data_IF_146473520304
#
_entry.id   IF_146473520304
#
_cell.length_a   1.000
_cell.length_b   1.000
_cell.length_c   1.000
_cell.angle_alpha   90.00
_cell.angle_beta   90.00
_cell.angle_gamma   90.00
#
_symmetry.space_group_name_H-M   'P 1'
#
loop_
_entity.id
_entity.type
_entity.pdbx_description
1 polymer ?
#
# COMPACT_ATOMS: atom_id res chain seq x y z
N UNK A 1 -1.01 30.23 19.43
CA UNK A 1 -1.82 29.37 19.40
C UNK A 1 -1.63 28.28 18.36
N UNK A 2 -0.58 27.39 18.28
CA UNK A 2 -0.29 26.36 17.95
C UNK A 2 -1.60 25.64 17.15
N UNK A 3 -2.29 26.15 15.69
CA UNK A 3 -3.07 25.27 15.16
C UNK A 3 -2.52 23.98 14.82
N UNK A 4 -2.83 22.78 15.39
CA UNK A 4 -2.84 21.10 15.21
C UNK A 4 -3.30 20.96 13.79
N UNK A 5 -1.98 21.80 12.94
CA UNK A 5 -1.74 21.25 11.70
C UNK A 5 -1.46 19.53 11.53
N UNK A 6 -2.33 18.80 11.34
CA UNK A 6 -1.65 17.86 10.57
C UNK A 6 -1.54 17.59 9.55
N UNK A 7 -0.53 16.46 9.25
CA UNK A 7 0.44 16.25 8.23
C UNK A 7 -0.10 14.82 7.76
N UNK A 8 -0.12 15.21 6.43
CA UNK A 8 0.22 13.65 6.03
C UNK A 8 0.55 13.13 4.91
N UNK A 9 1.68 12.10 4.95
CA UNK A 9 2.33 11.96 3.84
C UNK A 9 1.78 10.16 3.05
N UNK A 10 1.56 10.49 1.99
CA UNK A 10 1.53 9.21 0.96
C UNK A 10 2.95 8.60 0.30
N UNK A 11 3.23 7.57 0.69
CA UNK A 11 4.30 7.24 -0.22
C UNK A 11 4.09 5.98 -1.48
N UNK A 12 4.59 6.30 -2.11
CA UNK A 12 4.35 5.41 -3.35
C UNK A 12 5.52 4.58 -3.72
N UNK A 13 5.73 3.38 -3.18
CA UNK A 13 6.78 2.66 -4.01
C UNK A 13 6.43 2.01 -5.44
N UNK A 14 7.34 2.88 -6.80
CA UNK A 14 7.53 2.29 -7.99
C UNK A 14 8.84 1.96 -8.36
N UNK A 15 8.08 0.71 -9.55
CA UNK A 15 9.05 0.16 -10.14
C UNK A 15 8.89 -0.25 -11.66
N UNK A 16 9.36 1.11 -12.55
CA UNK A 16 8.93 0.97 -13.88
C UNK A 16 7.21 0.66 -14.03
N UNK A 17 6.44 1.74 -13.30
CA UNK A 17 5.34 2.35 -13.32
C UNK A 17 4.71 3.07 -14.37
N UNK A 18 5.33 3.78 -15.40
CA UNK A 18 5.53 5.10 -16.33
C UNK A 18 3.86 4.83 -16.69
N UNK A 19 3.16 3.83 -17.08
CA UNK A 19 1.73 3.09 -17.28
C UNK A 19 0.79 3.43 -16.62
N UNK A 20 1.30 3.50 -15.52
CA UNK A 20 -0.11 3.59 -14.19
C UNK A 20 0.38 4.75 -13.71
N UNK A 21 1.10 5.25 -12.88
CA UNK A 21 1.83 6.55 -12.12
C UNK A 21 1.14 7.65 -12.39
N UNK A 22 0.96 7.99 -13.60
CA UNK A 22 -0.22 8.76 -14.34
C UNK A 22 -1.12 9.23 -13.52
N UNK A 23 -2.24 8.11 -13.61
CA UNK A 23 -3.27 7.95 -13.41
C UNK A 23 -3.57 7.85 -11.73
N UNK A 24 -3.10 7.32 -10.82
CA UNK A 24 -2.35 7.19 -9.41
C UNK A 24 -2.25 8.44 -8.86
N UNK A 25 -1.13 9.62 -9.95
CA UNK A 25 -0.93 10.52 -9.12
C UNK A 25 -2.32 11.56 -9.24
N UNK A 26 -2.77 11.65 -10.61
CA UNK A 26 -3.83 12.39 -10.84
C UNK A 26 -5.14 12.18 -9.67
N UNK A 27 -5.55 10.66 -9.30
CA UNK A 27 -6.12 10.63 -8.46
C UNK A 27 -6.06 11.06 -7.03
N UNK A 28 -4.89 10.64 -6.71
CA UNK A 28 -4.25 11.10 -5.27
C UNK A 28 -4.10 12.86 -5.29
N UNK A 29 -4.15 13.19 -6.39
CA UNK A 29 -4.43 15.00 -6.39
C UNK A 29 -5.40 15.69 -6.20
N UNK A 30 -6.19 14.89 -7.01
CA UNK A 30 -7.76 15.61 -6.57
C UNK A 30 -8.40 14.86 -5.23
N UNK A 31 -7.64 13.58 -4.68
CA UNK A 31 -8.05 13.42 -3.25
C UNK A 31 -7.33 14.23 -2.18
N UNK A 32 -5.95 14.96 -2.77
CA UNK A 32 -5.58 15.89 -1.82
C UNK A 32 -6.22 17.14 -1.66
N UNK A 33 -6.72 18.09 -2.81
CA UNK A 33 -7.49 18.73 -3.10
C UNK A 33 -9.36 19.14 -2.27
N UNK A 34 -9.73 17.72 -1.74
CA UNK A 34 -10.36 17.73 -0.89
C UNK A 34 -10.60 17.85 0.28
N UNK A 35 -8.76 17.42 0.87
CA UNK A 35 -8.39 17.70 2.52
C UNK A 35 -9.30 19.12 2.75
N UNK A 36 -9.68 18.53 4.38
CA UNK A 36 -9.56 20.24 4.77
C UNK A 36 -8.42 21.36 5.08
N UNK A 37 -8.20 22.18 5.08
CA UNK A 37 -7.29 23.42 4.85
C UNK A 37 -6.20 23.18 6.10
N UNK A 38 -6.85 22.26 7.49
CA UNK A 38 -5.87 22.36 8.37
C UNK A 38 -5.18 20.87 7.78
N UNK A 39 -4.78 20.16 7.09
CA UNK A 39 -4.88 19.23 6.77
C UNK A 39 -3.32 19.46 5.66
N UNK A 40 -2.12 19.18 5.79
CA UNK A 40 -1.04 18.86 4.60
C UNK A 40 -1.12 18.06 4.64
N UNK A 41 -0.59 17.74 3.19
CA UNK A 41 -0.18 16.41 2.69
C UNK A 41 1.03 16.30 1.60
N UNK A 42 2.43 15.77 1.78
CA UNK A 42 3.56 15.51 0.67
C UNK A 42 2.91 14.20 -0.01
N UNK A 43 3.37 14.09 -0.96
CA UNK A 43 3.97 13.54 -1.61
C UNK A 43 5.17 12.67 -2.38
N UNK A 44 5.51 11.51 -1.58
CA UNK A 44 7.01 10.96 -1.98
C UNK A 44 6.67 9.24 -2.64
N UNK A 45 7.32 9.55 -3.51
CA UNK A 45 7.56 8.45 -4.75
C UNK A 45 8.90 7.78 -5.00
N UNK A 46 9.24 6.52 -4.55
CA UNK A 46 10.04 5.76 -4.21
C UNK A 46 10.49 5.47 -5.05
N UNK A 47 11.45 5.27 -5.83
CA UNK A 47 12.18 4.88 -7.24
C UNK A 47 12.87 3.83 -7.25
N UNK A 48 12.62 2.18 -7.14
CA UNK A 48 13.22 1.72 -7.05
C UNK A 48 14.20 0.75 -8.11
N UNK A 49 15.12 2.13 -8.78
CA UNK A 49 15.95 1.64 -9.93
C UNK A 49 14.94 1.23 -10.91
N UNK A 50 13.80 2.43 -11.38
CA UNK A 50 13.22 2.38 -12.78
C UNK A 50 14.27 2.86 -13.98
N UNK A 51 14.23 1.72 -15.18
CA UNK A 51 14.57 1.84 -16.23
C UNK A 51 13.51 2.96 -17.32
N UNK A 52 12.40 3.13 -16.91
CA UNK A 52 11.91 3.82 -18.03
C UNK A 52 11.38 4.82 -17.59
N UNK A 53 10.42 5.92 -17.66
CA UNK A 53 10.28 7.36 -17.41
C UNK A 53 8.83 7.35 -15.81
N UNK A 54 8.97 6.27 -15.03
CA UNK A 54 8.80 6.80 -13.57
C UNK A 54 9.46 7.93 -12.89
N UNK A 55 10.28 7.73 -12.98
CA UNK A 55 11.15 9.25 -11.92
C UNK A 55 10.68 10.40 -12.90
N UNK A 56 10.71 10.90 -14.05
CA UNK A 56 10.46 11.87 -14.65
C UNK A 56 9.00 12.08 -14.78
N UNK A 57 8.00 11.24 -14.88
CA UNK A 57 6.38 11.30 -14.08
C UNK A 57 6.35 11.86 -12.82
N UNK A 58 7.27 11.81 -11.64
CA UNK A 58 6.65 11.73 -10.55
C UNK A 58 7.46 13.19 -10.33
N UNK A 59 8.51 13.69 -10.49
CA UNK A 59 9.06 14.84 -10.46
C UNK A 59 7.89 15.88 -11.53
N UNK A 60 7.56 15.64 -12.48
CA UNK A 60 6.66 16.47 -13.27
C UNK A 60 5.49 17.07 -12.18
N UNK A 61 5.15 16.07 -11.45
CA UNK A 61 3.72 16.54 -10.61
C UNK A 61 3.93 16.91 -9.50
N UNK A 62 5.38 16.90 -9.41
CA UNK A 62 5.99 17.62 -7.76
C UNK A 62 6.09 17.03 -6.62
N UNK A 63 5.88 15.73 -6.92
CA UNK A 63 6.69 14.71 -6.26
C UNK A 63 7.91 15.10 -5.64
N UNK A 64 7.98 14.55 -4.15
CA UNK A 64 9.35 14.48 -3.50
C UNK A 64 10.21 12.48 -4.12
N UNK A 65 11.11 12.70 -5.01
CA UNK A 65 11.42 12.07 -5.14
C UNK A 65 12.67 11.21 -4.43
N UNK A 66 12.53 9.75 -3.83
CA UNK A 66 13.52 9.31 -3.23
C UNK A 66 13.96 8.22 -4.10
N UNK A 67 15.04 7.66 -4.25
CA UNK A 67 15.89 6.51 -5.11
C UNK A 67 15.92 5.53 -3.99
N UNK A 68 15.89 4.47 -4.24
CA UNK A 68 16.04 3.09 -3.50
C UNK A 68 16.77 1.98 -4.54
N UNK A 69 17.45 1.77 -4.21
CA UNK A 69 18.41 0.40 -5.78
C UNK A 69 18.03 -1.08 -5.35
N UNK A 70 18.00 -1.24 -3.76
CA UNK A 70 17.69 -2.72 -3.26
C UNK A 70 16.15 -3.11 -3.73
N UNK A 71 15.60 -4.10 -4.74
CA UNK A 71 14.25 -4.46 -5.01
C UNK A 71 13.53 -5.55 -4.15
N UNK A 72 13.33 -4.90 -2.89
CA UNK A 72 12.39 -5.50 -2.09
C UNK A 72 11.19 -3.95 -1.30
N UNK A 73 10.42 -4.57 -1.70
CA UNK A 73 8.82 -4.09 -1.13
C UNK A 73 8.96 -3.44 0.09
N UNK A 74 9.22 -4.09 0.93
CA UNK A 74 9.35 -4.10 2.43
C UNK A 74 10.23 -2.33 2.30
N UNK A 75 11.55 -2.65 1.84
CA UNK A 75 12.38 -1.62 2.01
C UNK A 75 12.45 -0.54 1.21
N UNK A 76 11.62 -0.40 -0.04
CA UNK A 76 11.22 0.89 -0.38
C UNK A 76 10.00 1.76 0.07
N UNK A 77 9.12 1.14 0.48
CA UNK A 77 8.19 1.63 1.73
C UNK A 77 9.07 1.99 2.88
N UNK A 78 9.70 1.97 3.67
CA UNK A 78 10.64 1.79 4.65
C UNK A 78 11.16 3.32 4.50
N UNK A 79 12.31 3.36 3.03
CA UNK A 79 12.84 4.50 2.58
C UNK A 79 11.86 5.52 2.77
N UNK A 80 10.84 5.29 2.38
CA UNK A 80 9.41 6.99 2.01
C UNK A 80 8.96 7.11 3.29
N UNK A 81 8.77 6.41 4.52
CA UNK A 81 8.59 6.74 5.56
C UNK A 81 9.41 7.16 6.67
N UNK A 82 10.90 6.90 5.81
CA UNK A 82 12.11 7.64 6.78
C UNK A 82 12.43 9.15 5.95
N UNK A 83 11.82 9.15 4.84
CA UNK A 83 11.59 10.64 4.48
C UNK A 83 10.94 11.23 4.81
N UNK A 84 9.42 10.73 5.22
CA UNK A 84 8.22 11.57 5.68
C UNK A 84 8.31 12.28 6.74
N UNK A 85 7.90 13.35 6.64
CA UNK A 85 7.67 14.10 7.53
C UNK A 85 6.07 14.42 8.12
N UNK A 86 5.23 13.54 7.82
CA UNK A 86 3.55 13.88 8.40
C UNK A 86 3.60 12.62 9.69
N UNK A 87 2.14 12.80 10.21
CA UNK A 87 1.76 12.89 11.45
C UNK A 87 1.02 11.23 11.65
N UNK A 88 0.65 11.50 9.66
CA UNK A 88 -0.06 9.56 9.48
C UNK A 88 0.92 9.44 8.63
N UNK A 89 0.90 8.03 8.06
CA UNK A 89 1.43 7.65 6.55
C UNK A 89 0.48 6.74 6.04
N UNK A 90 0.37 7.11 4.58
CA UNK A 90 -0.25 6.49 3.76
C UNK A 90 0.66 5.36 3.35
N UNK A 91 0.62 4.21 2.48
CA UNK A 91 1.35 3.43 1.66
C UNK A 91 0.59 3.19 0.06
N UNK A 92 0.80 3.61 -0.61
CA UNK A 92 -0.60 3.57 -1.89
C UNK A 92 0.70 2.91 -2.96
N UNK A 93 0.10 1.62 -3.41
CA UNK A 93 1.20 1.20 -4.79
C UNK A 93 0.56 1.94 -6.23
N UNK A 94 2.34 2.11 -6.88
CA UNK A 94 1.62 3.41 -8.13
C UNK A 94 0.36 2.88 -9.13
N UNK A 95 0.20 1.61 -9.47
CA UNK A 95 -1.15 1.43 -9.89
C UNK A 95 -2.37 1.45 -9.24
N UNK A 96 -2.68 2.14 -8.39
CA UNK A 96 -3.97 2.39 -7.15
C UNK A 96 -4.35 3.54 -7.50
N UNK A 97 -5.80 3.71 -7.88
CA UNK A 97 -6.29 5.18 -8.00
C UNK A 97 -7.30 5.19 -6.62
N UNK A 98 -7.23 6.21 -6.08
CA UNK A 98 -8.15 6.34 -4.74
C UNK A 98 -9.13 7.52 -4.90
N UNK A 99 -9.94 7.90 -4.37
CA UNK A 99 -11.24 8.83 -4.10
C UNK A 99 -10.63 9.91 -3.08
N UNK A 100 -11.30 10.87 -2.74
CA UNK A 100 -11.43 11.86 -2.03
C UNK A 100 -11.74 11.40 -0.56
N UNK A 101 -12.61 10.56 -0.77
CA UNK A 101 -13.58 10.10 0.89
C UNK A 101 -12.12 9.04 1.28
N UNK A 102 -11.25 8.65 0.29
CA UNK A 102 -10.04 7.44 1.21
C UNK A 102 -8.87 8.49 2.04
N UNK A 103 -8.66 9.85 1.56
CA UNK A 103 -7.80 10.62 2.57
C UNK A 103 -8.62 11.14 3.60
N UNK A 104 -9.68 11.69 3.50
CA UNK A 104 -10.66 12.00 4.36
C UNK A 104 -10.72 11.09 5.46
N UNK A 105 -11.07 10.04 5.04
CA UNK A 105 -11.80 9.04 5.89
C UNK A 105 -10.11 8.61 6.87
N UNK A 106 -9.21 8.28 6.16
CA UNK A 106 -7.63 8.37 6.95
C UNK A 106 -7.62 9.13 7.89
N UNK A 107 -7.91 10.48 7.50
CA UNK A 107 -7.28 11.70 8.63
C UNK A 107 -8.29 11.64 9.80
N UNK A 108 -9.74 11.35 9.07
CA UNK A 108 -10.60 11.16 10.38
C UNK A 108 -10.00 10.12 11.58
N UNK A 109 -9.98 8.76 10.75
CA UNK A 109 -9.60 7.78 11.88
C UNK A 109 -8.42 7.54 12.74
N UNK A 110 -7.21 8.43 12.17
CA UNK A 110 -5.64 9.16 13.03
C UNK A 110 -6.56 9.72 14.15
N UNK A 111 -6.97 10.78 13.86
CA UNK A 111 -7.43 11.55 14.44
C UNK A 111 -8.35 11.18 15.80
N UNK A 112 -9.35 10.53 15.59
CA UNK A 112 -9.78 9.66 16.34
C UNK A 112 -9.37 8.46 17.02
N UNK A 113 -7.95 8.08 16.69
CA UNK A 113 -6.88 8.12 17.43
C UNK A 113 -6.58 6.62 17.09
N UNK A 114 -7.47 5.93 16.07
CA UNK A 114 -6.47 4.45 15.05
C UNK A 114 -5.03 4.47 14.91
N UNK A 115 -4.76 3.23 15.16
CA UNK A 115 -2.99 3.18 15.43
C UNK A 115 -2.99 3.17 13.65
N UNK A 116 -3.85 2.60 13.04
CA UNK A 116 -3.68 2.58 11.12
C UNK A 116 -4.67 1.57 10.81
N UNK A 117 -4.45 1.31 9.56
CA UNK A 117 -5.41 0.41 8.51
C UNK A 117 -5.20 -0.06 7.31
N UNK A 118 -6.62 -0.38 7.20
CA UNK A 118 -6.62 -0.37 5.45
C UNK A 118 -7.69 0.28 4.75
N UNK A 119 -7.95 -0.08 3.93
CA UNK A 119 -9.51 -0.26 3.42
C UNK A 119 -9.78 -1.50 1.90
N UNK A 120 -11.14 -1.70 1.60
CA UNK A 120 -11.24 -2.60 0.94
C UNK A 120 -11.30 -2.37 -0.82
N UNK A 121 -10.62 -3.65 -1.57
CA UNK A 121 -10.02 -3.26 -2.93
C UNK A 121 -11.03 -3.96 -3.51
N UNK A 122 -10.89 -2.86 -4.71
CA UNK A 122 -11.76 -3.51 -6.27
C UNK A 122 -10.13 -3.75 -7.24
N UNK A 123 -10.56 -4.09 -8.32
CA UNK A 123 -9.59 -4.23 -9.14
C UNK A 123 -10.64 -3.67 -10.79
N UNK A 124 -9.96 -3.17 -11.63
CA UNK A 124 -10.00 -2.19 -13.02
C UNK A 124 -11.05 -2.91 -13.72
N UNK A 125 -10.72 -4.08 -13.76
CA UNK A 125 -10.73 -5.29 -14.67
C UNK A 125 -10.61 -6.74 -13.86
N UNK A 126 -12.17 -7.25 -13.56
CA UNK A 126 -11.78 -8.83 -13.80
C UNK A 126 -12.63 -10.00 -14.50
N UNK A 127 -11.93 -10.80 -14.60
CA UNK A 127 -12.98 -11.63 -15.59
C UNK A 127 -13.43 -12.75 -14.97
N UNK A 128 -14.63 -12.87 -14.98
CA UNK A 128 -15.76 -13.93 -14.64
C UNK A 128 -15.79 -14.18 -13.05
N UNK A 129 -16.69 -14.99 -12.39
CA UNK A 129 -17.33 -15.04 -11.17
C UNK A 129 -16.10 -15.84 -10.38
N UNK A 130 -15.19 -16.29 -10.90
CA UNK A 130 -14.35 -17.15 -9.38
C UNK A 130 -13.10 -15.61 -9.12
N UNK A 131 -12.88 -15.00 -10.01
CA UNK A 131 -12.03 -13.74 -9.48
C UNK A 131 -12.53 -12.72 -8.13
N UNK A 132 -14.01 -12.89 -9.14
CA UNK A 132 -14.73 -11.57 -8.71
C UNK A 132 -15.10 -12.52 -6.72
N UNK A 133 -15.36 -13.64 -6.90
CA UNK A 133 -15.70 -14.55 -5.78
C UNK A 133 -14.40 -14.13 -4.23
N UNK A 134 -13.23 -14.92 -5.33
CA UNK A 134 -12.42 -14.27 -4.77
C UNK A 134 -11.68 -13.04 -3.98
N UNK A 135 -11.97 -12.33 -4.90
CA UNK A 135 -12.07 -10.94 -4.01
C UNK A 135 -12.70 -10.37 -3.23
N UNK A 136 -14.49 -10.84 -3.11
CA UNK A 136 -15.27 -10.62 -2.46
C UNK A 136 -14.73 -11.37 -1.32
N UNK A 137 -14.29 -12.50 -1.07
CA UNK A 137 -13.73 -13.61 0.21
C UNK A 137 -12.41 -12.75 0.92
N UNK A 138 -11.70 -12.51 0.03
CA UNK A 138 -9.99 -11.53 0.61
C UNK A 138 -11.00 -10.38 1.47
N UNK A 139 -12.13 -9.80 0.76
CA UNK A 139 -12.27 -8.27 1.71
C UNK A 139 -13.14 -8.57 2.72
N UNK A 140 -13.71 -9.92 2.89
CA UNK A 140 -13.98 -10.51 3.73
C UNK A 140 -13.11 -10.78 5.06
N UNK A 141 -12.55 -11.46 4.51
CA UNK A 141 -11.01 -11.85 5.44
C UNK A 141 -10.55 -10.53 6.37
N UNK A 142 -10.48 -9.72 5.20
CA UNK A 142 -9.28 -8.45 5.32
C UNK A 142 -10.12 -7.39 6.70
N UNK A 143 -11.40 -7.44 6.34
CA UNK A 143 -12.54 -7.19 7.64
C UNK A 143 -12.52 -7.31 8.99
N UNK A 144 -12.82 -8.87 8.75
CA UNK A 144 -12.66 -9.83 9.61
C UNK A 144 -11.12 -9.78 10.81
N UNK A 145 -9.85 -10.40 9.81
CA UNK A 145 -8.74 -10.19 10.79
C UNK A 145 -8.31 -8.91 10.68
N UNK A 146 -8.73 -7.70 10.14
CA UNK A 146 -7.91 -6.56 10.72
C UNK A 146 -6.81 -6.77 9.91
N UNK A 147 -6.46 -7.71 8.47
CA UNK A 147 -5.33 -7.39 7.42
C UNK A 147 -5.63 -6.33 6.46
N UNK A 148 -4.43 -5.14 6.44
CA UNK A 148 -4.51 -4.07 5.31
C UNK A 148 -3.97 -5.22 3.87
N UNK A 149 -4.33 -4.54 2.60
CA UNK A 149 -4.22 -4.86 1.19
C UNK A 149 -3.20 -4.37 1.40
N UNK A 150 -2.23 -4.34 0.30
CA UNK A 150 -0.45 -4.01 0.51
C UNK A 150 -0.82 -2.69 -0.21
N UNK A 151 -1.69 -2.83 -1.72
CA UNK A 151 -1.92 -1.66 -2.49
C UNK A 151 -2.93 -0.28 -1.45
N UNK A 152 -2.83 -0.46 -0.46
CA UNK A 152 -3.46 1.25 0.32
C UNK A 152 -3.25 0.42 1.72
N UNK A 153 -2.14 1.13 2.57
CA UNK A 153 -1.98 0.49 3.61
C UNK A 153 -1.52 2.37 4.63
N UNK A 154 -2.82 2.18 6.19
CA UNK A 154 -1.97 3.60 6.55
C UNK A 154 -2.28 3.20 8.09
N UNK A 155 -1.13 4.08 8.68
CA UNK A 155 -0.55 4.26 9.87
C UNK A 155 -0.10 5.39 10.69
N UNK A 156 -0.13 5.72 11.84
CA UNK A 156 0.28 6.28 12.40
C UNK A 156 1.87 6.19 12.59
N UNK A 157 2.36 7.71 12.41
CA UNK A 157 4.24 8.02 11.93
C UNK A 157 4.46 7.20 12.75
N UNK A 158 4.62 7.90 14.18
CA UNK A 158 4.73 7.77 15.72
C UNK A 158 4.95 6.00 16.16
N UNK A 159 3.77 5.37 15.53
CA UNK A 159 3.54 3.37 15.86
C UNK A 159 4.10 2.62 14.50
N UNK A 160 4.27 3.58 13.92
CA UNK A 160 5.08 2.78 12.46
C UNK A 160 6.58 2.44 12.71
N UNK A 161 7.23 3.79 13.17
CA UNK A 161 8.31 3.94 14.09
C UNK A 161 8.68 2.72 15.40
N UNK A 162 7.78 3.05 15.72
CA UNK A 162 7.84 1.90 17.07
C UNK A 162 7.48 0.61 16.88
N UNK A 163 7.27 0.08 15.63
CA UNK A 163 7.13 -1.40 15.24
C UNK A 163 8.59 -1.71 14.26
N UNK A 164 9.12 -0.75 13.69
CA UNK A 164 10.40 -0.83 12.89
C UNK A 164 9.86 -1.10 11.45
N UNK A 165 8.84 -0.33 11.36
CA UNK A 165 8.61 -0.39 9.87
C UNK A 165 8.08 -1.53 9.12
N UNK A 166 8.19 -1.81 7.94
CA UNK A 166 7.99 -2.97 7.15
C UNK A 166 8.90 -4.34 7.54
N UNK A 167 8.76 -5.26 7.86
CA UNK A 167 9.55 -6.44 8.00
C UNK A 167 10.18 -6.62 6.93
N UNK A 168 11.60 -6.06 6.58
CA UNK A 168 12.08 -6.87 5.11
C UNK A 168 13.04 -7.93 5.37
N UNK A 169 12.43 -9.21 6.46
CA UNK A 169 12.84 -10.58 6.61
C UNK A 169 12.04 -11.03 5.82
N UNK A 170 10.63 -10.77 5.14
CA UNK A 170 9.76 -11.37 3.76
C UNK A 170 10.19 -10.75 2.56
N UNK A 171 9.64 -11.28 1.59
CA UNK A 171 9.28 -10.91 0.38
C UNK A 171 8.31 -10.83 -0.04
N UNK A 172 7.25 -11.57 0.54
CA UNK A 172 6.13 -11.69 0.31
C UNK A 172 4.49 -11.74 1.63
N UNK A 173 3.90 -10.67 1.68
CA UNK A 173 2.88 -10.68 2.81
C UNK A 173 3.49 -9.81 3.98
N UNK A 174 4.46 -8.65 3.57
CA UNK A 174 4.88 -7.88 4.82
C UNK A 174 3.98 -7.08 4.98
N UNK A 175 2.60 -6.74 4.54
CA UNK A 175 1.67 -5.82 4.72
C UNK A 175 0.62 -6.71 5.62
N UNK A 176 0.80 -8.14 5.62
CA UNK A 176 0.10 -8.60 6.90
C UNK A 176 0.77 -8.84 8.11
N UNK A 177 2.20 -9.00 7.98
CA UNK A 177 2.99 -9.01 8.96
C UNK A 177 3.09 -7.82 9.83
N UNK A 178 2.97 -6.58 8.93
CA UNK A 178 2.97 -5.31 9.32
C UNK A 178 1.88 -4.88 10.01
N UNK A 179 0.60 -5.61 9.25
CA UNK A 179 -1.10 -5.34 10.00
C UNK A 179 -0.78 -6.00 11.53
N UNK A 180 -0.35 -7.53 11.79
CA UNK A 180 0.10 -7.85 12.99
C UNK A 180 0.47 -7.47 14.00
N UNK A 181 1.86 -7.01 13.56
CA UNK A 181 2.71 -6.08 14.56
C UNK A 181 1.81 -4.87 14.69
N UNK A 182 1.74 -3.99 14.38
CA UNK A 182 1.34 -2.64 14.46
C UNK A 182 -0.57 -2.51 15.29
N UNK A 183 -1.02 -4.00 15.08
CA UNK A 183 -2.30 -4.19 15.53
C UNK A 183 -2.14 -4.69 17.17
N UNK A 184 -0.97 -5.35 17.07
CA UNK A 184 -0.14 -5.86 18.80
C UNK A 184 0.00 -4.37 19.97
N UNK A 185 0.63 -3.94 19.11
CA UNK A 185 1.24 -2.66 19.65
C UNK A 185 0.15 -1.45 19.86
N UNK A 186 -0.27 -1.28 19.12
CA UNK A 186 -2.15 -0.37 19.13
C UNK A 186 -2.78 -1.17 20.47
N UNK A 187 -3.26 -2.27 20.08
CA UNK A 187 -3.91 -2.84 21.49
C UNK A 187 -3.33 -2.96 23.07
N UNK A 188 -1.54 -2.68 23.24
CA UNK A 188 -1.10 -2.31 24.18
C UNK A 188 -1.33 -0.59 24.45
N UNK A 189 -1.62 0.37 23.68
CA UNK A 189 -2.06 1.41 23.70
C UNK A 189 -3.37 1.80 23.36
N UNK A 190 -4.32 0.90 23.92
CA UNK A 190 -5.65 1.14 23.82
C UNK A 190 -6.24 1.73 22.42
N UNK A 191 -5.59 1.37 21.70
CA UNK A 191 -5.98 2.27 20.21
C UNK A 191 -6.29 1.19 19.24
N UNK A 192 -6.75 0.87 18.19
CA UNK A 192 -7.59 -0.02 17.11
C UNK A 192 -6.48 0.76 15.67
N UNK A 193 -6.42 -0.86 15.21
CA UNK A 193 -5.94 -1.06 13.71
C UNK A 193 -7.46 -1.74 13.28
N UNK A 194 -8.17 -1.09 11.95
CA UNK A 194 -9.09 -1.31 11.26
C UNK A 194 -9.05 -1.44 9.56
N UNK A 195 -10.06 -1.86 9.00
CA UNK A 195 -10.46 -1.79 8.11
C UNK A 195 -11.54 -0.84 7.68
N UNK A 196 -11.12 0.28 7.27
CA UNK A 196 -12.37 1.28 6.90
C UNK A 196 -13.16 0.80 6.20
N UNK A 197 -14.48 1.35 6.56
CA UNK A 197 -15.79 0.97 5.62
C UNK A 197 -16.72 1.68 4.91
N UNK A 198 -15.71 2.01 3.55
CA UNK A 198 -15.91 3.14 2.96
C UNK A 198 -15.95 2.27 1.30
N UNK A 199 -16.03 3.07 0.52
CA UNK A 199 -15.50 2.22 -0.50
C UNK A 199 -14.62 1.80 -0.73
N UNK A 200 -13.95 1.01 -1.92
CA UNK A 200 -12.70 0.48 -2.17
C UNK A 200 -11.74 1.18 -2.99
N UNK A 201 -10.65 1.32 -2.92
CA UNK A 201 -9.98 1.83 -4.06
C UNK A 201 -9.16 0.37 -5.09
N UNK A 202 -9.54 1.39 -6.11
CA UNK A 202 -9.35 0.41 -7.61
C UNK A 202 -7.44 0.29 -7.48
N UNK A 203 -7.11 -1.22 -7.56
CA UNK A 203 -5.76 -1.26 -8.26
C UNK A 203 -5.49 -1.92 -9.42
N UNK A 204 -4.70 -2.16 -10.16
CA UNK A 204 -5.01 -2.77 -11.63
C UNK A 204 -4.71 -4.24 -11.28
N UNK A 205 -5.49 -5.05 -12.00
CA UNK A 205 -5.76 -6.24 -12.47
C UNK A 205 -4.49 -7.13 -13.09
N UNK A 206 -3.61 -6.44 -13.42
CA UNK A 206 -2.20 -6.54 -14.50
C UNK A 206 -1.36 -7.97 -14.13
N UNK A 207 -1.57 -7.76 -12.70
CA UNK A 207 -0.87 -8.84 -11.82
C UNK A 207 -1.57 -10.30 -12.01
N UNK A 208 -2.86 -10.22 -12.32
CA UNK A 208 -3.97 -11.38 -12.34
C UNK A 208 -3.78 -12.01 -13.75
N UNK A 209 -3.72 -11.00 -14.79
CA UNK A 209 -3.45 -11.13 -16.35
C UNK A 209 -2.22 -11.60 -16.59
N UNK A 210 -1.37 -11.51 -15.96
CA UNK A 210 0.02 -11.49 -16.33
C UNK A 210 0.20 -13.54 -16.26
N UNK A 211 -0.64 -13.72 -15.19
CA UNK A 211 -0.41 -15.34 -15.16
C UNK A 211 -1.61 -16.38 -15.38
N UNK A 212 -0.69 -17.28 -15.75
CA UNK A 212 -2.57 -18.60 -16.22
C UNK A 212 -2.50 -19.34 -14.55
N UNK A 213 -4.20 -19.22 -14.88
CA UNK A 213 -4.94 -19.93 -13.72
C UNK A 213 -4.36 -21.08 -12.54
N UNK A 214 -3.24 -21.82 -13.28
CA UNK A 214 -2.96 -22.77 -12.57
C UNK A 214 -1.46 -22.15 -11.78
N UNK A 215 -0.82 -21.07 -12.47
CA UNK A 215 0.35 -20.38 -11.26
C UNK A 215 -0.37 -20.06 -10.18
N UNK A 216 -1.72 -19.12 -10.26
CA UNK A 216 -2.31 -19.01 -9.26
C UNK A 216 -2.37 -19.90 -8.27
N UNK A 217 -3.32 -21.11 -8.71
CA UNK A 217 -3.52 -22.14 -7.62
C UNK A 217 -2.10 -22.52 -7.29
N UNK A 218 -1.09 -22.39 -8.18
CA UNK A 218 0.28 -23.08 -7.45
C UNK A 218 0.75 -21.91 -6.17
N UNK A 219 0.84 -20.43 -6.25
CA UNK A 219 1.41 -19.74 -5.67
C UNK A 219 0.27 -19.85 -4.42
N UNK A 220 -1.27 -19.95 -4.51
CA UNK A 220 -2.35 -19.92 -3.26
C UNK A 220 -1.60 -21.34 -2.47
N UNK A 221 -1.70 -22.29 -3.07
CA UNK A 221 -0.94 -23.95 -2.06
C UNK A 221 0.14 -23.63 -1.74
N UNK A 222 0.94 -23.23 -2.37
CA UNK A 222 2.33 -23.06 -1.67
C UNK A 222 2.32 -22.18 -0.06
N UNK A 223 1.58 -20.89 -0.22
CA UNK A 223 1.40 -20.44 1.24
C UNK A 223 0.12 -21.25 2.22
N UNK A 224 -0.59 -22.10 1.46
CA UNK A 224 -1.39 -23.03 2.15
C UNK A 224 -0.29 -23.65 3.06
N UNK A 225 0.33 -24.27 2.48
CA UNK A 225 1.41 -25.71 2.98
C UNK A 225 2.36 -25.03 3.44
N UNK A 226 2.73 -23.75 2.93
CA UNK A 226 4.38 -23.32 3.69
C UNK A 226 3.81 -22.00 3.96
N UNK A 227 3.77 -21.64 4.68
CA UNK A 227 2.68 -19.98 5.33
C UNK A 227 4.58 -19.07 5.78
N UNK A 228 5.45 -19.86 5.77
CA UNK A 228 6.77 -19.11 5.96
C UNK A 228 7.10 -18.78 4.47
N UNK A 229 6.78 -19.24 3.20
CA UNK A 229 7.10 -18.99 1.65
C UNK A 229 7.53 -17.54 1.83
N UNK A 230 6.69 -16.53 1.92
CA UNK A 230 7.09 -15.36 2.09
C UNK A 230 8.40 -15.22 2.46
N UNK A 231 9.08 -16.12 3.51
CA UNK A 231 10.59 -15.50 3.65
C UNK A 231 11.68 -15.92 2.60
N UNK A 232 11.38 -16.45 1.33
CA UNK A 232 12.08 -17.54 0.24
C UNK A 232 11.79 -16.60 -0.87
N UNK A 233 13.25 -15.86 -1.22
CA UNK A 233 13.02 -14.85 -2.37
C UNK A 233 12.26 -15.92 -4.19
N UNK A 234 12.78 -17.38 -3.93
CA UNK A 234 12.32 -18.25 -5.17
C UNK A 234 11.23 -18.70 -4.81
N UNK A 235 9.98 -18.87 -3.76
CA UNK A 235 8.76 -19.22 -4.02
C UNK A 235 7.79 -17.75 -3.86
N UNK A 236 8.65 -16.37 -3.68
CA UNK A 236 7.47 -15.22 -3.85
C UNK A 236 8.32 -14.93 -5.44
N UNK A 237 8.40 -15.60 -6.54
CA UNK A 237 8.65 -15.20 -8.19
C UNK A 237 7.76 -14.49 -8.22
N UNK A 238 6.40 -14.76 -8.02
CA UNK A 238 5.45 -14.03 -8.73
C UNK A 238 5.09 -12.54 -8.61
N UNK A 239 5.62 -12.03 -7.42
CA UNK A 239 5.84 -10.19 -7.36
C UNK A 239 6.73 -9.64 -7.67
N UNK A 240 7.94 -10.51 -8.10
CA UNK A 240 8.99 -9.88 -8.58
C UNK A 240 9.60 -10.43 -10.17
N UNK A 241 8.36 -11.62 -10.77
CA UNK A 241 8.53 -11.46 -12.26
C UNK A 241 7.62 -11.04 -12.94
N UNK A 242 8.12 -9.98 -13.89
CA UNK A 242 7.21 -9.01 -14.68
C UNK A 242 7.48 -9.69 -16.10
N UNK A 243 6.16 -10.69 -16.88
CA UNK A 243 6.62 -11.42 -18.12
C UNK A 243 7.30 -10.81 -19.61
N UNK A 244 7.32 -9.40 -19.42
CA UNK A 244 7.57 -8.51 -20.65
C UNK A 244 8.94 -7.96 -19.92
N UNK A 245 9.97 -8.28 -18.79
CA UNK A 245 11.16 -7.70 -18.89
C UNK A 245 12.34 -8.83 -19.80
N UNK A 246 11.93 -8.91 -20.86
CA UNK A 246 13.01 -9.85 -22.45
C UNK A 246 12.93 -8.84 -23.16
#
# INVERSE_FOLDING_TARGET
MSSDQFTLSVIIPAWNEGDYLPDTLASLEHAIQSLPNEVACEVIVVDNASSDNTRSIALSRGACVIFEPERRIARVRNAGAEAAKGDGLVFLDADTRIRATHLTAVVAGLRAGLAGGGVPIDFDHLEGALQSAGLRAWNALSRRAHWAAGCFVFARADLHRAVGGFSEAVYAGEEIAYSRALKRLAQHQGRAFRILDIQPVVSSSRKITWFRPWQHAIVLLTFLFFPWAGRFKRLTWFWYHRPHDG
#
